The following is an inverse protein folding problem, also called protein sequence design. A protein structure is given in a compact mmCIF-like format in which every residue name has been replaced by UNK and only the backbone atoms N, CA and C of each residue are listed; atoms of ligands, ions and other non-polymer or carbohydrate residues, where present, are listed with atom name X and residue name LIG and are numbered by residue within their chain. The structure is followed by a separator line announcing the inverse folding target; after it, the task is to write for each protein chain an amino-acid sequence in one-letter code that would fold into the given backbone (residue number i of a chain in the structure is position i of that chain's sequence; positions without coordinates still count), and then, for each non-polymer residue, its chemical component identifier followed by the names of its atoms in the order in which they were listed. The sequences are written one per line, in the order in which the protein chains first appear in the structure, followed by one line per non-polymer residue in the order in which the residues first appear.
data_IF_719741438892
#
_entry.id   IF_719741438892
#
_cell.length_a   1.000
_cell.length_b   1.000
_cell.length_c   1.000
_cell.angle_alpha   90.00
_cell.angle_beta   90.00
_cell.angle_gamma   90.00
#
_symmetry.space_group_name_H-M   'P 1'
#
loop_
_entity.id
_entity.type
_entity.pdbx_description
1 polymer ?
#
# COMPACT_ATOMS: atom_id res chain seq x y z
N UNK A 1 1.09 12.47 -6.21
CA UNK A 1 0.75 11.57 -6.61
C UNK A 1 -1.08 11.05 -6.02
N UNK A 2 -1.18 10.19 -6.88
CA UNK A 2 -2.64 9.45 -6.77
C UNK A 2 -3.15 8.77 -5.73
N UNK A 3 -4.15 8.91 -4.74
CA UNK A 3 -4.30 7.24 -4.53
C UNK A 3 -5.53 7.14 -4.59
N UNK A 4 -5.43 6.06 -4.98
CA UNK A 4 -7.16 4.26 -5.55
C UNK A 4 -7.21 3.77 -4.23
N UNK A 5 -8.63 3.81 -4.22
CA UNK A 5 -8.87 2.84 -3.22
C UNK A 5 -8.84 1.20 -3.33
N UNK A 6 -8.41 0.36 -2.62
CA UNK A 6 -8.77 -1.26 -2.65
C UNK A 6 -9.70 -1.54 -1.94
N UNK A 7 -9.99 -2.45 -2.41
CA UNK A 7 -11.92 -3.34 -1.95
C UNK A 7 -11.42 -4.80 -0.61
N UNK A 8 -9.95 -4.85 -0.38
CA UNK A 8 -9.59 -5.61 1.25
C UNK A 8 -8.74 -4.72 1.55
N UNK A 9 -9.53 -4.81 2.89
CA UNK A 9 -8.78 -3.67 4.16
C UNK A 9 -7.74 -4.67 4.64
N UNK A 10 -7.67 -6.38 4.35
CA UNK A 10 -6.42 -6.77 4.97
C UNK A 10 -5.46 -6.45 4.14
N UNK A 11 -5.31 -6.14 3.02
CA UNK A 11 -3.65 -6.36 2.22
C UNK A 11 -3.00 -5.37 2.95
N UNK A 12 -1.45 -5.05 2.08
CA UNK A 12 -0.93 -3.91 2.49
C UNK A 12 -0.65 -2.98 1.12
N UNK A 13 -0.53 -1.82 1.28
CA UNK A 13 -0.62 -0.59 0.31
C UNK A 13 0.47 -0.73 -0.91
N UNK A 14 0.24 -0.70 -2.41
CA UNK A 14 0.74 -1.41 -3.29
C UNK A 14 1.45 0.11 -4.08
N UNK A 15 2.47 0.37 -4.08
CA UNK A 15 3.03 1.42 -5.20
C UNK A 15 2.96 1.61 -6.45
N UNK A 16 2.20 1.84 -7.17
CA UNK A 16 2.52 1.60 -8.94
C UNK A 16 4.09 3.26 -8.83
N UNK A 17 5.02 2.74 -8.97
CA UNK A 17 6.06 4.04 -8.95
C UNK A 17 6.11 4.81 -10.52
N UNK A 18 6.21 4.11 -11.84
CA UNK A 18 6.21 4.42 -12.79
C UNK A 18 4.90 5.66 -12.90
N UNK A 19 3.75 5.63 -12.30
CA UNK A 19 2.78 6.34 -12.59
C UNK A 19 2.42 6.84 -11.52
N UNK A 20 3.22 6.91 -10.37
CA UNK A 20 2.85 7.82 -8.96
C UNK A 20 1.57 7.45 -8.58
N UNK A 21 1.40 6.33 -8.08
CA UNK A 21 0.08 6.12 -8.02
C UNK A 21 0.20 4.83 -6.13
N UNK A 22 -0.37 5.23 -5.90
CA UNK A 22 -0.17 4.24 -4.16
C UNK A 22 -1.85 3.42 -4.50
N UNK A 23 -2.27 2.53 -4.83
CA UNK A 23 -3.59 1.55 -4.19
C UNK A 23 -3.30 1.58 -2.66
N UNK A 24 -4.62 2.00 -2.04
CA UNK A 24 -4.85 2.17 -0.41
C UNK A 24 -6.18 1.63 -0.05
N UNK A 25 -5.71 0.39 0.65
CA UNK A 25 -7.04 -0.12 1.30
C UNK A 25 -7.73 0.89 2.51
N UNK A 26 -8.93 0.75 2.71
CA UNK A 26 -9.80 1.19 3.17
C UNK A 26 -9.80 1.11 4.31
N UNK A 27 -8.99 1.46 5.34
CA UNK A 27 -8.59 0.94 6.86
C UNK A 27 -9.47 1.60 7.91
N UNK A 28 -10.29 0.94 8.69
CA UNK A 28 -10.98 2.11 9.63
C UNK A 28 -10.23 3.01 10.40
N UNK A 29 -9.41 2.56 11.24
CA UNK A 29 -8.56 3.36 11.98
C UNK A 29 -7.35 3.76 11.40
N UNK A 30 -6.71 5.02 11.46
CA UNK A 30 -5.99 5.95 11.67
C UNK A 30 -4.00 4.63 12.09
N UNK A 31 -4.28 3.95 13.31
CA UNK A 31 -3.53 3.24 13.57
C UNK A 31 -3.32 2.50 12.46
N UNK A 32 -4.55 1.59 12.54
CA UNK A 32 -4.18 0.51 11.36
C UNK A 32 -3.29 1.20 9.70
N UNK A 33 -4.29 2.29 9.75
CA UNK A 33 -3.24 3.33 8.28
C UNK A 33 -1.57 2.85 8.43
N UNK A 34 -1.01 3.86 9.62
CA UNK A 34 0.12 4.18 9.74
C UNK A 34 1.12 2.91 10.11
N UNK A 35 0.59 1.88 10.72
CA UNK A 35 0.97 -0.03 11.13
C UNK A 35 1.44 -0.11 9.11
N UNK A 36 0.11 -0.72 8.48
CA UNK A 36 0.04 -1.12 7.13
C UNK A 36 1.13 -0.28 6.19
N UNK A 37 1.17 1.07 6.37
CA UNK A 37 1.86 2.18 5.56
C UNK A 37 3.15 1.69 5.77
N UNK A 38 3.64 1.69 7.26
CA UNK A 38 5.16 1.61 7.13
C UNK A 38 5.75 0.21 7.05
N UNK A 39 5.00 -1.14 7.07
CA UNK A 39 4.85 -2.54 7.31
C UNK A 39 5.05 -2.39 5.70
N UNK A 40 4.60 -1.92 4.80
CA UNK A 40 4.60 -1.97 3.23
C UNK A 40 5.99 -1.31 2.75
N UNK A 41 6.55 0.06 3.44
CA UNK A 41 7.52 0.74 3.08
C UNK A 41 8.75 -0.30 3.21
N UNK A 42 8.85 -0.81 4.72
CA UNK A 42 9.65 -1.73 4.88
C UNK A 42 9.74 -2.74 4.50
N UNK A 43 8.87 -3.31 3.94
CA UNK A 43 9.02 -4.98 3.27
C UNK A 43 8.81 -4.78 1.72
N UNK A 44 9.82 -3.45 0.96
CA UNK A 44 9.78 -3.43 0.10
C UNK A 44 11.35 -4.44 -0.91
N UNK A 45 11.03 -5.36 -0.68
CA UNK A 45 11.78 -6.86 -1.93
C UNK A 45 11.40 -5.89 -3.28
N UNK A 46 12.17 -5.41 -4.02
CA UNK A 46 11.76 -4.74 -5.36
C UNK A 46 11.89 -6.13 -6.44
N UNK A 47 10.96 -6.83 -7.32
CA UNK A 47 11.16 -7.28 -8.36
C UNK A 47 11.43 -8.95 -7.71
N UNK A 48 10.32 -9.70 -6.94
CA UNK A 48 10.04 -11.34 -7.50
C UNK A 48 9.37 -11.26 -8.34
N UNK A 49 10.10 -10.83 -9.91
CA UNK A 49 9.78 -11.21 -11.56
C UNK A 49 9.77 -12.93 -10.89
N UNK A 50 8.86 -14.11 -10.96
CA UNK A 50 8.78 -14.82 -11.45
C UNK A 50 7.95 -15.40 -12.94
#
# INVERSE_FOLDING_TARGET
ITIQPMSDDKLLPVAHTCFNILDLPRYQTRERLRYKLLQAIQQTQGFSLV
#
